data_IF_941454048034
#
_entry.id   IF_941454048034
#
_cell.length_a   1.000
_cell.length_b   1.000
_cell.length_c   1.000
_cell.angle_alpha   90.00
_cell.angle_beta   90.00
_cell.angle_gamma   90.00
#
_symmetry.space_group_name_H-M   'P 1'
#
loop_
_entity.id
_entity.type
_entity.pdbx_description
1 polymer ?
#
# COMPACT_ATOMS: atom_id res chain seq x y z
N UNK A 1 23.17 15.70 -52.64
CA UNK A 1 22.37 16.76 -51.37
C UNK A 1 21.40 15.68 -50.96
N UNK A 2 20.59 14.75 -51.94
CA UNK A 2 19.44 13.97 -51.23
C UNK A 2 20.16 13.15 -50.28
N UNK A 3 21.26 11.98 -50.49
CA UNK A 3 21.72 11.34 -49.71
C UNK A 3 22.31 11.42 -48.23
N UNK A 4 23.00 12.63 -48.43
CA UNK A 4 23.03 13.91 -47.03
C UNK A 4 21.74 14.25 -45.72
N UNK A 5 20.41 14.56 -46.45
CA UNK A 5 19.51 14.59 -45.85
C UNK A 5 18.67 13.22 -45.57
N UNK A 6 18.51 12.08 -46.48
CA UNK A 6 17.99 10.99 -45.65
C UNK A 6 19.00 10.44 -44.72
N UNK A 7 20.92 10.48 -44.92
CA UNK A 7 21.42 10.15 -43.40
C UNK A 7 21.53 10.98 -42.34
N UNK A 8 21.27 11.96 -42.45
CA UNK A 8 20.46 13.18 -40.91
C UNK A 8 19.20 12.76 -40.66
N UNK A 9 18.33 12.34 -41.29
CA UNK A 9 16.85 12.15 -41.23
C UNK A 9 16.94 10.63 -40.48
N UNK A 10 17.89 9.47 -40.93
CA UNK A 10 18.13 8.44 -40.09
C UNK A 10 18.61 8.65 -38.90
N UNK A 11 19.43 9.26 -38.78
CA UNK A 11 20.36 9.29 -37.67
C UNK A 11 19.60 10.43 -36.29
N UNK A 12 18.63 10.82 -36.98
CA UNK A 12 17.85 11.59 -35.96
C UNK A 12 16.80 10.98 -35.62
N UNK A 13 15.73 9.95 -36.33
CA UNK A 13 14.93 8.65 -35.79
C UNK A 13 15.68 7.57 -34.81
N UNK A 14 17.05 7.20 -34.96
CA UNK A 14 17.74 6.58 -34.33
C UNK A 14 17.81 6.89 -33.10
N UNK A 15 18.59 8.54 -33.18
CA UNK A 15 18.93 9.23 -31.89
C UNK A 15 17.39 9.19 -30.95
N UNK A 16 16.24 9.84 -31.58
CA UNK A 16 14.92 9.58 -30.54
C UNK A 16 14.41 7.77 -30.63
N UNK A 17 15.01 7.08 -30.87
CA UNK A 17 14.68 5.60 -30.57
C UNK A 17 15.78 5.06 -28.89
N UNK A 18 16.66 6.04 -28.81
CA UNK A 18 17.63 5.69 -27.72
C UNK A 18 17.25 6.60 -26.48
N UNK A 19 15.98 7.54 -26.50
CA UNK A 19 15.35 8.38 -25.91
C UNK A 19 13.83 7.81 -25.06
N UNK A 20 14.24 6.48 -24.43
CA UNK A 20 13.03 5.71 -23.99
C UNK A 20 13.09 6.22 -22.65
N UNK A 21 12.38 6.54 -21.76
CA UNK A 21 12.22 6.51 -20.47
C UNK A 21 11.71 5.55 -20.10
N UNK A 22 13.05 5.17 -18.89
CA UNK A 22 12.63 4.20 -18.70
C UNK A 22 11.96 4.36 -17.02
N UNK A 23 11.06 2.66 -16.97
CA UNK A 23 9.91 2.77 -15.87
C UNK A 23 10.27 1.26 -15.71
N UNK A 24 10.36 0.95 -14.13
CA UNK A 24 10.62 -0.19 -13.79
C UNK A 24 9.00 -0.60 -13.08
N UNK A 25 8.68 -1.66 -12.96
CA UNK A 25 7.97 -2.04 -12.20
C UNK A 25 7.82 -3.38 -11.20
N UNK A 26 8.27 -3.18 -10.05
CA UNK A 26 8.48 -4.47 -9.27
C UNK A 26 7.43 -4.63 -8.18
N UNK A 27 6.94 -6.12 -7.47
CA UNK A 27 5.78 -6.36 -6.42
C UNK A 27 6.99 -6.19 -5.42
N UNK A 28 6.53 -5.59 -4.22
CA UNK A 28 7.04 -5.98 -2.72
C UNK A 28 6.13 -7.06 -2.52
N UNK A 29 6.55 -7.96 -2.24
CA UNK A 29 5.77 -9.32 -1.77
C UNK A 29 6.04 -9.91 -0.55
N UNK A 30 7.70 -10.01 -0.25
CA UNK A 30 8.51 -10.52 0.76
C UNK A 30 9.24 -9.82 1.76
N UNK A 31 9.78 -10.16 2.47
CA UNK A 31 10.57 -9.79 3.68
C UNK A 31 9.61 -8.75 4.53
N UNK A 32 8.21 -8.83 4.68
CA UNK A 32 7.87 -8.20 5.16
C UNK A 32 7.40 -8.50 6.96
N UNK A 33 7.51 -7.85 7.52
CA UNK A 33 7.17 -7.91 9.49
C UNK A 33 6.04 -7.19 9.32
N UNK A 34 5.42 -8.03 9.76
CA UNK A 34 4.01 -7.49 11.11
C UNK A 34 4.06 -7.02 12.43
N UNK A 35 3.04 -6.61 12.81
CA UNK A 35 2.30 -6.46 14.19
C UNK A 35 1.01 -6.12 14.42
N UNK A 36 0.32 -6.38 15.18
CA UNK A 36 -1.02 -5.72 15.55
C UNK A 36 -0.67 -4.79 16.92
N UNK A 37 -1.48 -3.81 17.20
CA UNK A 37 -1.39 -2.79 17.89
C UNK A 37 -0.71 -1.64 17.41
N UNK A 38 -0.89 -0.28 18.33
CA UNK A 38 -0.29 0.70 17.77
C UNK A 38 0.91 0.73 18.53
N UNK A 39 1.88 0.92 17.99
CA UNK A 39 3.33 1.03 18.02
C UNK A 39 3.97 2.06 17.42
N UNK A 40 3.65 3.50 18.11
CA UNK A 40 4.58 4.76 17.61
C UNK A 40 5.68 4.75 16.96
N UNK A 41 6.58 3.96 17.45
CA UNK A 41 8.32 4.53 17.15
C UNK A 41 8.42 3.15 16.14
N UNK A 42 7.44 2.36 15.40
CA UNK A 42 7.67 1.40 14.25
C UNK A 42 7.49 2.13 12.84
N UNK A 43 7.12 3.45 12.64
CA UNK A 43 7.97 4.50 11.67
C UNK A 43 8.97 4.40 11.42
N UNK A 44 9.85 4.42 12.63
CA UNK A 44 11.69 4.74 12.95
C UNK A 44 12.54 3.71 12.28
N UNK A 45 13.19 4.15 11.47
CA UNK A 45 14.30 3.48 10.57
C UNK A 45 15.10 2.41 11.90
N UNK A 46 15.14 3.21 13.14
CA UNK A 46 15.85 2.30 13.74
C UNK A 46 15.25 1.13 14.65
N UNK A 47 14.18 1.23 14.45
CA UNK A 47 13.05 -0.06 14.96
C UNK A 47 13.29 -1.24 15.05
N UNK A 48 13.64 -1.83 16.15
CA UNK A 48 13.74 -3.03 16.46
C UNK A 48 12.50 -4.15 15.91
N UNK A 49 12.09 -4.66 14.54
CA UNK A 49 10.88 -5.47 14.26
C UNK A 49 11.52 -7.10 14.20
N UNK A 50 12.74 -7.42 15.06
CA UNK A 50 13.20 -8.98 14.75
C UNK A 50 11.82 -9.90 15.58
N UNK A 51 10.94 -9.46 16.48
CA UNK A 51 10.21 -10.48 16.94
C UNK A 51 9.24 -10.30 16.20
N UNK A 52 8.79 -9.50 14.94
CA UNK A 52 7.36 -9.11 14.28
C UNK A 52 7.49 -10.81 13.72
N UNK A 53 6.02 -11.05 13.16
CA UNK A 53 5.70 -12.02 12.11
C UNK A 53 6.01 -11.82 10.77
N UNK A 54 6.57 -12.64 10.16
CA UNK A 54 6.73 -12.83 8.86
C UNK A 54 6.44 -12.83 7.79
N UNK A 55 5.87 -11.78 7.04
CA UNK A 55 4.22 -11.94 6.31
C UNK A 55 5.15 -11.72 4.91
N UNK A 56 3.96 -12.38 4.38
CA UNK A 56 4.53 -12.38 2.42
C UNK A 56 3.44 -11.65 1.54
N UNK A 57 3.30 -10.72 1.31
CA UNK A 57 2.03 -10.23 0.76
C UNK A 57 1.11 -10.69 -0.57
N UNK A 58 -0.40 -10.87 -0.71
CA UNK A 58 -1.06 -9.56 0.25
C UNK A 58 -1.59 -10.76 1.58
N UNK A 59 -1.25 -10.26 2.51
CA UNK A 59 -1.42 -10.46 4.16
C UNK A 59 -2.88 -9.81 4.67
N UNK A 60 -3.73 -10.17 5.20
CA UNK A 60 -4.73 -9.91 5.85
C UNK A 60 -4.51 -10.52 7.07
N UNK A 61 -4.54 -10.10 8.31
CA UNK A 61 -4.11 -10.26 9.48
C UNK A 61 -5.93 -10.62 10.24
N UNK A 62 -6.84 -10.61 9.86
CA UNK A 62 -8.19 -10.87 9.94
C UNK A 62 -8.90 -12.32 10.19
N UNK A 63 -8.21 -12.87 8.79
CA UNK A 63 -9.08 -14.32 8.59
C UNK A 63 -8.35 -15.03 9.20
N UNK A 64 -7.06 -15.64 9.87
CA UNK A 64 -6.85 -16.55 10.50
C UNK A 64 -7.05 -16.09 12.09
N UNK A 65 -7.90 -15.30 12.83
CA UNK A 65 -7.68 -14.90 13.70
C UNK A 65 -6.92 -14.12 14.77
N UNK A 66 -6.86 -14.13 15.63
CA UNK A 66 -7.51 -14.97 16.83
C UNK A 66 -9.02 -14.34 16.61
N UNK A 67 -10.40 -15.28 16.80
CA UNK A 67 -11.99 -14.78 17.13
C UNK A 67 -11.96 -14.74 18.53
N UNK A 68 -12.80 -13.53 18.59
CA UNK A 68 -13.36 -13.46 19.98
C UNK A 68 -14.47 -12.61 20.15
N UNK A 69 -15.55 -13.10 21.09
CA UNK A 69 -16.95 -12.64 21.14
C UNK A 69 -16.27 -11.29 21.44
N UNK A 70 -14.77 -10.48 21.89
CA UNK A 70 -15.41 -9.17 22.51
C UNK A 70 -14.41 -8.39 21.36
N UNK A 71 -14.05 -8.69 19.97
CA UNK A 71 -13.20 -7.96 19.06
C UNK A 71 -14.11 -7.07 18.68
N UNK A 72 -14.93 -7.05 18.09
CA UNK A 72 -16.00 -6.38 17.73
C UNK A 72 -17.40 -6.40 18.15
N UNK A 73 -17.85 -6.03 18.96
CA UNK A 73 -18.74 -5.60 19.57
C UNK A 73 -20.01 -5.04 18.87
N UNK A 74 -20.31 -4.38 17.71
CA UNK A 74 -20.98 -4.03 16.88
C UNK A 74 -22.34 -4.85 17.02
N UNK A 75 -23.26 -4.39 18.33
CA UNK A 75 -24.24 -4.78 18.11
C UNK A 75 -25.26 -3.32 17.50
N UNK A 76 -26.57 -3.92 16.67
CA UNK A 76 -28.05 -3.17 16.33
C UNK A 76 -29.30 -4.09 16.48
N UNK A 77 -30.21 -3.40 17.27
CA UNK A 77 -31.35 -3.79 17.51
C UNK A 77 -32.17 -3.64 15.45
N UNK A 78 -32.28 -5.30 15.79
CA UNK A 78 -33.18 -5.30 14.40
C UNK A 78 -34.16 -6.33 14.84
N UNK A 79 -35.29 -6.42 13.65
CA UNK A 79 -36.27 -7.19 13.99
C UNK A 79 -36.10 -8.43 12.68
N UNK A 80 -35.57 -9.76 12.85
CA UNK A 80 -36.08 -10.39 11.76
C UNK A 80 -36.75 -11.21 11.62
N UNK A 81 -37.11 -11.39 10.46
CA UNK A 81 -38.22 -12.44 10.03
C UNK A 81 -38.57 -13.60 11.23
N UNK A 82 -40.07 -13.75 11.53
CA UNK A 82 -40.74 -13.77 12.41
C UNK A 82 -40.32 -13.41 13.94
N UNK A 83 -39.90 -12.36 14.27
CA UNK A 83 -39.46 -11.53 15.34
C UNK A 83 -40.86 -10.42 15.69
N UNK A 84 -41.20 -10.63 16.74
CA UNK A 84 -42.33 -9.63 17.21
C UNK A 84 -41.55 -8.38 17.42
N UNK A 85 -40.38 -8.18 18.00
CA UNK A 85 -40.09 -6.95 18.40
C UNK A 85 -38.15 -7.17 18.30
N UNK A 86 -37.44 -6.19 18.21
CA UNK A 86 -36.14 -5.73 17.81
C UNK A 86 -35.34 -6.32 19.04
N UNK A 87 -34.27 -7.46 18.66
CA UNK A 87 -33.10 -7.55 19.44
C UNK A 87 -31.95 -7.46 18.84
N UNK A 88 -30.86 -7.31 19.75
CA UNK A 88 -29.66 -6.79 19.92
C UNK A 88 -29.14 -8.36 18.43
N UNK A 89 -28.66 -7.77 17.49
CA UNK A 89 -28.08 -9.05 16.83
C UNK A 89 -26.30 -8.41 17.13
N UNK A 90 -24.98 -9.63 16.55
CA UNK A 90 -23.93 -9.11 16.18
C UNK A 90 -24.25 -8.48 14.23
N UNK A 91 -23.78 -6.74 14.71
CA UNK A 91 -23.65 -6.22 13.41
C UNK A 91 -22.80 -6.53 12.20
N UNK A 92 -21.98 -7.35 12.61
CA UNK A 92 -20.92 -7.88 11.49
C UNK A 92 -20.97 -9.35 11.17
N UNK A 93 -21.33 -9.50 10.15
CA UNK A 93 -21.27 -10.99 9.65
C UNK A 93 -19.98 -11.80 9.68
N UNK A 94 -20.44 -12.33 10.48
CA UNK A 94 -18.60 -13.31 10.57
C UNK A 94 -17.65 -13.00 10.68
N UNK A 95 -17.95 -11.82 11.76
CA UNK A 95 -17.00 -10.78 12.33
C UNK A 95 -16.12 -10.59 13.71
N UNK A 96 -15.65 -11.31 14.05
CA UNK A 96 -14.97 -11.75 15.17
C UNK A 96 -13.37 -11.66 14.95
N UNK A 97 -12.94 -11.25 13.95
CA UNK A 97 -11.40 -11.05 13.98
C UNK A 97 -11.09 -9.81 15.05
N UNK A 98 -9.69 -9.81 14.87
CA UNK A 98 -9.15 -8.74 15.69
C UNK A 98 -9.22 -7.45 14.88
N UNK A 99 -9.72 -6.20 15.18
CA UNK A 99 -10.16 -4.75 14.82
C UNK A 99 -9.05 -4.02 15.57
N UNK A 100 -8.49 -3.10 14.87
CA UNK A 100 -7.72 -2.55 15.66
C UNK A 100 -6.91 -1.87 14.51
N UNK A 101 -5.29 -1.45 15.36
CA UNK A 101 -4.20 -1.06 14.47
C UNK A 101 -3.19 -2.46 14.28
N UNK A 102 -2.57 -2.24 13.06
CA UNK A 102 -1.57 -3.05 12.31
C UNK A 102 -0.88 -2.05 11.78
N UNK A 103 0.64 -2.88 11.65
CA UNK A 103 2.03 -2.23 11.01
C UNK A 103 2.76 -3.44 10.56
N UNK A 104 2.99 -2.49 9.22
CA UNK A 104 3.93 -3.62 8.09
C UNK A 104 5.27 -3.07 8.08
N UNK A 105 6.01 -3.61 7.92
CA UNK A 105 7.40 -2.78 7.85
C UNK A 105 8.56 -4.11 6.59
N UNK A 106 9.03 -3.59 6.34
CA UNK A 106 10.14 -3.73 4.99
C UNK A 106 11.07 -2.80 4.63
N UNK A 107 12.17 -3.16 3.58
CA UNK A 107 12.66 -2.16 3.32
C UNK A 107 12.68 -2.63 2.01
N UNK A 108 13.55 -1.64 1.14
CA UNK A 108 13.84 -1.44 -0.47
C UNK A 108 14.48 -0.59 -0.97
N UNK A 109 15.34 -1.37 -2.09
CA UNK A 109 16.41 -0.61 -2.65
C UNK A 109 16.07 0.47 -3.40
N UNK A 110 16.42 1.63 -3.99
CA UNK A 110 16.61 2.41 -5.18
C UNK A 110 17.67 2.53 -5.98
N UNK A 111 17.87 2.81 -7.28
CA UNK A 111 18.50 3.47 -8.08
C UNK A 111 18.73 5.28 -7.41
N UNK A 112 19.97 5.53 -7.47
CA UNK A 112 20.03 7.09 -7.30
C UNK A 112 19.17 8.07 -8.48
N UNK A 113 19.04 9.44 -8.36
CA UNK A 113 18.60 10.05 -9.61
C UNK A 113 17.40 9.42 -10.45
N UNK A 114 16.40 8.53 -9.36
CA UNK A 114 15.23 8.53 -10.38
C UNK A 114 14.33 8.87 -9.22
N UNK A 115 12.86 9.00 -10.17
CA UNK A 115 11.68 8.83 -8.84
C UNK A 115 11.12 7.65 -8.51
N UNK A 116 10.82 8.09 -7.93
CA UNK A 116 9.78 6.43 -6.99
C UNK A 116 8.40 6.76 -6.28
N UNK A 117 7.83 6.09 -6.60
CA UNK A 117 6.29 6.35 -6.48
C UNK A 117 5.98 4.39 -5.55
N UNK A 118 5.01 4.54 -4.65
CA UNK A 118 4.77 3.30 -4.27
C UNK A 118 3.39 3.51 -4.62
N UNK A 119 2.97 1.95 -5.30
CA UNK A 119 1.69 1.98 -5.66
C UNK A 119 0.63 0.84 -4.42
N UNK A 120 -0.52 1.33 -4.09
CA UNK A 120 -0.94 0.21 -3.04
C UNK A 120 -1.89 0.31 -3.75
N UNK A 121 -3.02 -1.25 -4.41
CA UNK A 121 -3.60 -2.23 -4.96
C UNK A 121 -5.28 -2.40 -3.79
N UNK A 122 -4.54 -1.99 -2.53
CA UNK A 122 -5.57 -1.71 -1.54
C UNK A 122 -4.66 -1.59 -0.35
N UNK A 123 -5.35 -1.14 0.80
CA UNK A 123 -4.89 -1.25 2.02
C UNK A 123 -6.17 -0.96 3.18
N UNK A 124 -6.61 -2.06 4.31
CA UNK A 124 -7.38 -1.98 4.52
C UNK A 124 -7.61 -0.95 6.53
N UNK A 125 -7.40 -0.43 6.87
CA UNK A 125 -7.79 1.10 6.20
C UNK A 125 -6.88 1.74 7.26
N UNK A 126 -7.54 3.70 6.26
CA UNK A 126 -6.32 4.45 7.41
C UNK A 126 -4.75 4.11 7.04
N UNK A 127 -4.43 4.02 5.70
CA UNK A 127 -3.46 3.64 5.47
C UNK A 127 -2.50 4.90 5.56
N UNK A 128 -1.42 4.73 6.58
CA UNK A 128 0.00 5.79 6.78
C UNK A 128 0.43 5.22 6.40
N UNK A 129 1.87 5.90 5.01
CA UNK A 129 2.76 5.39 5.08
C UNK A 129 3.66 6.24 5.17
N UNK A 130 4.71 5.31 5.51
CA UNK A 130 6.22 5.99 6.21
C UNK A 130 7.86 5.69 5.31
N UNK A 131 8.61 6.66 5.28
CA UNK A 131 9.58 6.03 4.43
C UNK A 131 10.51 7.00 4.88
N UNK A 132 11.59 5.52 5.55
CA UNK A 132 13.14 6.34 6.81
C UNK A 132 12.53 7.12 7.63
N UNK A 133 11.34 6.96 8.47
CA UNK A 133 10.42 7.26 9.80
C UNK A 133 9.71 9.05 9.20
N UNK A 134 9.42 9.21 8.13
CA UNK A 134 8.77 10.53 7.19
C UNK A 134 7.64 10.01 6.61
N UNK A 135 6.36 10.67 7.25
CA UNK A 135 5.34 10.17 6.63
C UNK A 135 4.93 10.97 5.60
N UNK A 136 4.93 9.61 4.31
CA UNK A 136 4.69 9.98 2.92
C UNK A 136 3.84 10.91 2.22
N UNK A 137 2.57 9.62 2.59
CA UNK A 137 1.10 10.36 2.55
C UNK A 137 0.56 9.11 3.41
N UNK A 138 -1.30 9.65 3.60
CA UNK A 138 -2.31 9.23 3.65
C UNK A 138 -3.29 9.05 2.97
N UNK A 139 -3.88 7.78 2.91
CA UNK A 139 -4.80 7.18 2.24
C UNK A 139 -6.40 6.74 3.54
N UNK A 140 -7.23 7.35 3.40
CA UNK A 140 -7.82 6.94 4.15
C UNK A 140 -9.24 5.67 3.94
N UNK A 141 -9.50 5.84 2.55
CA UNK A 141 -9.98 4.62 2.19
C UNK A 141 -9.66 3.17 1.69
N UNK A 142 -10.38 1.78 2.04
CA UNK A 142 -9.27 0.73 2.38
C UNK A 142 -9.83 -0.06 1.02
N UNK A 143 -10.83 0.20 0.10
CA UNK A 143 -11.11 -0.40 -0.96
C UNK A 143 -10.81 0.01 -2.26
N UNK A 144 -10.12 1.56 -2.37
CA UNK A 144 -9.09 2.13 -3.90
C UNK A 144 -7.84 1.69 -3.47
N UNK A 145 -7.30 1.58 -5.16
CA UNK A 145 -6.02 1.64 -5.29
C UNK A 145 -5.31 3.32 -4.81
N UNK A 146 -3.96 3.45 -4.34
CA UNK A 146 -3.42 4.20 -4.12
C UNK A 146 -2.13 4.82 -4.05
N UNK A 147 -1.21 5.82 -4.65
CA UNK A 147 -0.27 6.11 -4.54
C UNK A 147 0.47 7.48 -4.17
N UNK A 148 1.66 6.86 -3.57
CA UNK A 148 2.52 7.73 -3.26
C UNK A 148 4.00 8.07 -3.57
N UNK A 149 4.19 9.53 -3.96
CA UNK A 149 5.37 9.95 -4.79
C UNK A 149 6.41 9.85 -3.18
N UNK A 150 7.37 9.12 -2.96
CA UNK A 150 8.10 8.73 -1.81
C UNK A 150 9.63 9.52 -2.41
N UNK A 151 9.76 10.11 -3.25
CA UNK A 151 11.33 10.19 -4.09
C UNK A 151 11.68 11.44 -2.99
N UNK A 152 11.02 12.47 -2.40
CA UNK A 152 11.58 13.49 -1.40
C UNK A 152 12.12 12.49 -0.28
N UNK A 153 11.72 11.39 -0.20
CA UNK A 153 11.93 11.25 1.52
C UNK A 153 12.67 9.91 1.45
N UNK A 154 14.04 9.67 0.21
CA UNK A 154 14.40 8.80 -0.09
C UNK A 154 16.53 8.70 0.62
N UNK A 155 16.99 7.72 0.86
CA UNK A 155 17.84 7.72 1.48
C UNK A 155 18.82 8.19 0.53
N UNK A 156 19.69 9.16 0.67
CA UNK A 156 20.92 9.37 -0.57
C UNK A 156 21.83 8.75 -0.67
N UNK A 157 22.33 8.43 -1.59
CA UNK A 157 23.95 7.05 -1.54
C UNK A 157 23.43 6.40 -1.63
N UNK A 158 22.35 5.53 -2.09
CA UNK A 158 22.29 4.20 -2.61
C UNK A 158 22.08 3.23 -1.06
N UNK A 159 22.06 3.60 0.11
CA UNK A 159 21.18 3.07 1.04
C UNK A 159 20.04 2.71 1.05
N UNK A 160 19.83 1.62 1.65
CA UNK A 160 18.13 1.20 1.85
C UNK A 160 17.54 2.07 2.37
N UNK A 161 16.71 1.73 1.83
CA UNK A 161 14.96 2.80 2.81
C UNK A 161 13.96 1.94 2.83
N UNK A 162 14.16 1.93 4.58
CA UNK A 162 12.61 1.68 5.45
C UNK A 162 11.26 2.20 4.98
N UNK A 163 10.29 1.27 4.38
CA UNK A 163 9.37 1.47 4.30
C UNK A 163 8.68 0.83 5.84
N UNK A 164 7.50 1.87 6.70
CA UNK A 164 6.68 1.01 7.50
C UNK A 164 5.35 1.32 6.68
N UNK A 165 4.01 0.82 7.10
CA UNK A 165 2.71 1.59 6.96
C UNK A 165 2.29 0.91 8.11
N UNK A 166 1.56 1.81 8.94
CA UNK A 166 0.37 1.49 10.14
C UNK A 166 -1.15 1.56 9.03
N UNK A 167 -1.41 0.73 9.15
CA UNK A 167 -3.34 0.65 9.41
C UNK A 167 -3.93 0.73 10.34
N UNK A 168 -5.60 1.15 10.40
CA UNK A 168 -6.26 0.85 11.27
C UNK A 168 -7.68 0.12 10.94
N UNK A 169 -7.97 -0.81 11.49
CA UNK A 169 -9.42 -1.20 10.96
C UNK A 169 -10.10 -0.86 12.24
N UNK A 170 -10.72 -0.03 11.99
CA UNK A 170 -12.05 0.72 13.20
C UNK A 170 -13.14 -0.40 13.30
N UNK A 171 -13.43 -0.61 14.89
CA UNK A 171 -14.60 -1.22 15.45
C UNK A 171 -15.60 -0.56 14.60
N UNK A 172 -16.87 -1.19 14.76
CA UNK A 172 -17.91 -0.78 14.53
C UNK A 172 -18.37 0.01 13.11
N UNK A 173 -17.10 0.09 12.09
CA UNK A 173 -17.07 0.51 10.55
C UNK A 173 -18.04 0.08 9.68
N UNK A 174 -18.23 -1.51 10.35
CA UNK A 174 -18.95 -2.46 8.72
C UNK A 174 -20.05 -3.23 9.29
N UNK A 175 -21.02 -3.24 8.86
CA UNK A 175 -21.76 -5.07 8.70
C UNK A 175 -21.29 -6.14 8.09
N UNK A 176 -20.09 -5.61 7.09
CA UNK A 176 -19.93 -7.11 6.74
C UNK A 176 -17.96 -7.43 7.41
N UNK A 177 -17.58 -8.28 6.82
CA UNK A 177 -16.24 -8.87 6.79
C UNK A 177 -15.58 -7.99 6.09
N UNK A 178 -14.56 -6.51 6.43
CA UNK A 178 -13.99 -5.82 5.44
C UNK A 178 -12.68 -6.25 5.03
N UNK A 179 -12.23 -7.13 4.85
CA UNK A 179 -10.62 -7.44 5.25
C UNK A 179 -9.65 -6.50 6.59
N UNK A 180 -8.68 -6.68 6.27
CA UNK A 180 -7.87 -6.03 7.28
C UNK A 180 -6.31 -6.14 6.56
N UNK A 181 -5.75 -5.04 6.45
CA UNK A 181 -4.29 -5.21 6.13
C UNK A 181 -3.71 -4.35 4.91
N UNK A 182 -2.19 -5.23 4.61
CA UNK A 182 -2.10 -5.34 2.76
C UNK A 182 -2.19 -5.87 2.27
N UNK A 183 -4.09 -6.27 2.27
CA UNK A 183 -4.49 -7.29 1.89
C UNK A 183 -4.77 -7.66 0.10
N UNK A 184 -3.64 -6.74 -0.92
CA UNK A 184 -3.49 -6.72 -2.53
C UNK A 184 -2.03 -6.46 -2.18
N UNK A 185 -1.56 -6.10 -3.83
CA UNK A 185 -0.33 -5.85 -3.54
C UNK A 185 0.49 -4.51 -3.54
N UNK A 186 1.68 -4.43 -3.53
CA UNK A 186 1.93 -3.14 -3.62
C UNK A 186 3.29 -3.40 -4.12
N UNK A 187 3.36 -2.05 -5.32
CA UNK A 187 4.18 -2.00 -6.40
C UNK A 187 5.01 -0.82 -6.12
N UNK A 188 6.92 -1.41 -6.05
CA UNK A 188 7.82 -0.31 -6.17
C UNK A 188 7.90 0.07 -7.66
N UNK A 189 7.49 1.29 -7.96
CA UNK A 189 7.63 2.07 -9.29
C UNK A 189 8.73 2.94 -9.15
N UNK A 190 9.92 2.54 -10.57
CA UNK A 190 10.96 3.51 -10.60
C UNK A 190 11.27 3.88 -12.23
N UNK A 191 11.26 5.10 -12.06
CA UNK A 191 11.15 6.14 -13.82
C UNK A 191 12.39 7.41 -13.59
N UNK A 192 12.71 7.67 -14.78
CA UNK A 192 13.46 9.01 -14.93
C UNK A 192 12.86 9.76 -14.89
N UNK A 193 13.44 11.19 -14.44
CA UNK A 193 12.75 12.45 -13.97
C UNK A 193 11.60 12.93 -14.72
N UNK A 194 11.87 12.55 -16.15
CA UNK A 194 10.92 12.68 -17.07
C UNK A 194 9.84 11.45 -17.19
N UNK A 195 8.46 11.65 -17.18
CA UNK A 195 7.89 10.42 -17.15
C UNK A 195 6.39 10.31 -16.97
N UNK A 196 5.89 9.59 -17.61
CA UNK A 196 4.29 9.81 -17.43
C UNK A 196 4.01 9.34 -16.27
N UNK A 197 3.27 10.15 -15.40
CA UNK A 197 3.14 9.11 -13.72
C UNK A 197 1.98 8.16 -13.73
N UNK A 198 1.85 7.57 -12.82
CA UNK A 198 0.67 6.78 -12.82
C UNK A 198 -0.03 7.22 -12.38
N UNK A 199 -1.33 7.04 -13.52
CA UNK A 199 -2.54 7.03 -14.10
C UNK A 199 -2.68 9.01 -14.83
N UNK A 200 -1.26 9.23 -15.14
CA UNK A 200 -1.02 10.14 -15.86
C UNK A 200 -1.82 10.49 -17.37
N UNK A 201 -2.44 9.44 -17.94
CA UNK A 201 -3.08 9.27 -19.37
C UNK A 201 -4.39 9.02 -18.94
N UNK A 202 -5.30 9.33 -19.21
CA UNK A 202 -6.82 9.91 -19.66
C UNK A 202 -7.24 10.06 -21.26
N UNK A 203 -7.05 8.92 -22.09
CA UNK A 203 -8.28 8.69 -23.27
C UNK A 203 -9.26 8.97 -23.40
N UNK A 204 -10.20 10.01 -23.49
CA UNK A 204 -11.09 10.07 -23.78
C UNK A 204 -11.85 10.00 -25.63
N UNK A 205 -13.01 9.53 -25.62
CA UNK A 205 -13.00 9.36 -27.32
C UNK A 205 -15.15 9.49 -27.54
#
# INVERSE_FOLDING_TARGET
MKHQKQLATALLLAAACSLQAQRSETLLEKNWKFSKGDIKEASQPEFNDTQWESVVLPHDWAIFGPFDMNNDLQNVAITQNFEEKASLKTGRTGGLPYVGSGWYRTSFDTPADKEVTLLFDGAMSEARVYVNGKEACFWPFGYNSFHCNVTPFLNKNGKSNTLAVRLENRPQSSRWYPGAGLYRNVHLIVTDKIHVPVWGLSLIH
#
